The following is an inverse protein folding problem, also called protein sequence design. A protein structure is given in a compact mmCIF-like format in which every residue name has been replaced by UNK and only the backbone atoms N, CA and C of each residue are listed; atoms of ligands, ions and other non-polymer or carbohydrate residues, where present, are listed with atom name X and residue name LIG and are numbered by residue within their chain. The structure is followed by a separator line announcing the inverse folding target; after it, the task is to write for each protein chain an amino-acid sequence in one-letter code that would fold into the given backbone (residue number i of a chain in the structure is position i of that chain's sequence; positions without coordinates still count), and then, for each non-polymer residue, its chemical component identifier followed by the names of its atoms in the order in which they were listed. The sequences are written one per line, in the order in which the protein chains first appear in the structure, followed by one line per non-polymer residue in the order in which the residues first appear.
data_IF_165357808636
#
_entry.id   IF_165357808636
#
_cell.length_a   1.000
_cell.length_b   1.000
_cell.length_c   1.000
_cell.angle_alpha   90.00
_cell.angle_beta   90.00
_cell.angle_gamma   90.00
#
_symmetry.space_group_name_H-M   'P 1'
#
loop_
_entity.id
_entity.type
_entity.pdbx_description
1 polymer ?
#
# COMPACT_ATOMS: atom_id res chain seq x y z
N UNK A 1 -1.72 7.45 -8.49
CA UNK A 1 -2.45 7.71 -9.60
C UNK A 1 -2.99 8.81 -9.49
N UNK A 2 -4.08 9.59 -10.25
CA UNK A 2 -4.60 10.85 -10.04
C UNK A 2 -5.70 10.23 -8.86
N UNK A 3 -6.28 9.25 -9.26
CA UNK A 3 -7.84 9.34 -8.33
C UNK A 3 -7.05 8.84 -6.62
N UNK A 4 -5.85 9.47 -6.30
CA UNK A 4 -5.32 9.41 -5.14
C UNK A 4 -5.53 10.41 -4.56
N UNK A 5 -5.69 11.88 -5.10
CA UNK A 5 -6.42 12.94 -4.68
C UNK A 5 -7.50 12.61 -3.78
N UNK A 6 -8.73 12.15 -4.45
CA UNK A 6 -9.80 11.56 -4.37
C UNK A 6 -9.49 11.05 -2.56
N UNK A 7 -8.83 9.61 -2.49
CA UNK A 7 -8.85 8.88 -1.53
C UNK A 7 -7.81 9.32 -0.39
N UNK A 8 -6.86 10.64 -0.61
CA UNK A 8 -6.56 10.88 0.37
C UNK A 8 -7.27 12.01 1.22
N UNK A 9 -8.46 12.45 0.21
CA UNK A 9 -9.27 13.64 0.74
C UNK A 9 -10.42 12.73 2.01
N UNK A 10 -10.36 11.90 1.71
CA UNK A 10 -11.40 10.87 2.32
C UNK A 10 -10.75 10.51 3.52
N UNK A 11 -9.33 10.34 3.30
CA UNK A 11 -8.75 9.76 4.47
C UNK A 11 -8.81 10.47 6.00
N UNK A 12 -8.20 12.06 5.32
CA UNK A 12 -7.79 13.21 5.64
C UNK A 12 -9.97 13.29 6.75
N UNK A 13 -10.26 13.28 5.90
CA UNK A 13 -12.24 13.65 6.03
C UNK A 13 -12.26 12.29 7.95
N UNK A 14 -11.83 10.96 7.84
CA UNK A 14 -11.93 10.29 8.10
C UNK A 14 -10.47 9.62 9.74
N UNK A 15 -9.85 10.82 9.10
CA UNK A 15 -8.76 10.87 10.11
C UNK A 15 -7.51 9.90 10.21
N UNK A 16 -8.08 9.14 8.82
CA UNK A 16 -7.05 7.45 8.31
C UNK A 16 -5.87 8.21 8.37
N UNK A 17 -5.03 7.33 8.26
CA UNK A 17 -3.59 7.35 7.62
C UNK A 17 -3.24 5.79 6.90
N UNK A 18 -2.31 6.35 6.05
CA UNK A 18 -2.02 5.32 4.80
C UNK A 18 -0.79 5.57 4.36
N UNK A 19 0.00 3.71 4.04
CA UNK A 19 0.73 4.06 2.84
C UNK A 19 0.81 3.76 1.24
N UNK A 20 1.27 4.87 0.41
CA UNK A 20 1.10 4.68 -0.84
C UNK A 20 2.58 4.52 -1.67
N UNK A 21 2.10 3.18 -2.10
CA UNK A 21 3.28 2.00 -2.89
C UNK A 21 3.44 2.94 -4.03
N UNK A 22 4.70 3.51 -4.61
CA UNK A 22 5.33 4.30 -5.35
C UNK A 22 6.11 3.46 -6.44
N UNK A 23 5.90 3.89 -7.84
CA UNK A 23 7.58 3.42 -8.61
C UNK A 23 8.12 4.72 -8.86
N UNK A 24 9.20 4.77 -8.93
CA UNK A 24 10.09 6.20 -9.59
C UNK A 24 10.30 6.42 -10.86
N UNK A 25 9.99 5.30 -11.58
CA UNK A 25 9.99 5.30 -12.70
C UNK A 25 9.17 5.92 -13.87
N UNK A 26 7.81 5.86 -13.35
CA UNK A 26 6.98 6.28 -14.06
C UNK A 26 6.11 6.83 -13.37
N UNK A 27 6.68 8.40 -13.05
CA UNK A 27 5.76 9.34 -12.15
C UNK A 27 5.56 10.59 -13.12
N UNK A 28 4.83 10.20 -14.60
CA UNK A 28 4.33 11.06 -14.93
C UNK A 28 3.26 11.28 -15.71
N UNK A 29 2.50 12.55 -15.98
CA UNK A 29 1.10 11.63 -16.55
C UNK A 29 0.45 11.48 -17.61
N UNK A 30 1.68 11.32 -18.36
CA UNK A 30 1.77 10.94 -19.99
C UNK A 30 2.27 9.22 -19.18
N UNK A 31 2.44 8.91 -18.51
CA UNK A 31 2.52 7.12 -17.90
C UNK A 31 0.80 6.70 -17.56
N UNK A 32 0.69 5.45 -18.85
CA UNK A 32 -0.75 5.24 -18.65
C UNK A 32 -0.53 4.14 -18.66
N UNK A 33 -1.60 3.41 -18.22
CA UNK A 33 -2.19 1.96 -18.46
C UNK A 33 -4.02 2.20 -18.59
N UNK A 34 -4.41 1.21 -18.74
CA UNK A 34 -5.69 0.75 -19.08
C UNK A 34 -6.30 -0.26 -17.88
N UNK A 35 -7.25 0.04 -17.35
CA UNK A 35 -8.03 -0.51 -16.78
C UNK A 35 -9.61 -0.64 -16.26
N UNK A 36 -10.03 -2.18 -17.22
CA UNK A 36 -11.39 -1.89 -17.16
C UNK A 36 -12.09 -1.03 -18.27
N UNK A 37 -12.55 -0.48 -18.15
CA UNK A 37 -13.10 0.65 -19.27
C UNK A 37 -12.31 2.02 -19.34
N UNK A 38 -11.40 2.19 -18.38
CA UNK A 38 -11.02 4.18 -17.98
C UNK A 38 -9.44 3.72 -18.18
N UNK A 39 -9.05 4.54 -18.74
CA UNK A 39 -7.68 5.12 -19.10
C UNK A 39 -6.72 5.56 -17.67
N UNK A 40 -6.48 4.81 -16.60
CA UNK A 40 -5.69 5.31 -15.36
C UNK A 40 -4.35 6.03 -15.63
N UNK A 41 -3.84 7.51 -15.20
CA UNK A 41 -3.10 8.09 -15.69
C UNK A 41 -2.06 8.21 -14.41
N UNK A 42 -0.72 8.29 -14.19
CA UNK A 42 0.11 8.70 -13.40
C UNK A 42 0.04 9.65 -12.99
N UNK A 43 1.02 10.26 -11.78
CA UNK A 43 0.11 11.41 -11.19
C UNK A 43 2.23 12.51 -11.29
N UNK A 44 1.74 13.61 -11.84
CA UNK A 44 3.47 14.26 -12.22
C UNK A 44 3.78 14.09 -10.55
N UNK A 45 5.38 13.70 -10.91
CA UNK A 45 6.22 13.64 -9.53
C UNK A 45 5.99 15.28 -8.81
N UNK A 46 6.28 16.15 -9.48
CA UNK A 46 5.85 17.51 -8.68
C UNK A 46 4.45 17.76 -7.81
N UNK A 47 4.02 17.25 -8.48
CA UNK A 47 2.15 17.14 -7.31
C UNK A 47 2.07 16.50 -6.33
N UNK A 48 3.57 15.48 -6.00
CA UNK A 48 3.39 14.10 -4.74
C UNK A 48 4.08 14.76 -3.96
N UNK A 49 4.67 15.03 -3.81
CA UNK A 49 5.63 15.25 -2.13
C UNK A 49 3.97 16.88 -1.21
N UNK A 50 3.48 17.53 -1.64
CA UNK A 50 2.38 18.15 -1.26
C UNK A 50 1.16 17.37 -0.80
N UNK A 51 1.07 16.32 -1.71
CA UNK A 51 -0.33 15.43 -1.68
C UNK A 51 -0.11 14.46 -1.08
N UNK A 52 0.97 13.79 -0.35
CA UNK A 52 1.48 12.55 0.37
C UNK A 52 1.49 12.87 1.67
N UNK A 53 1.42 14.19 1.71
CA UNK A 53 2.17 14.27 3.04
C UNK A 53 1.32 14.80 4.38
N UNK A 54 2.17 13.76 5.46
CA UNK A 54 1.21 13.27 6.79
C UNK A 54 0.88 11.03 5.82
N UNK A 55 0.96 10.85 5.25
CA UNK A 55 1.37 9.50 4.77
C UNK A 55 2.33 9.16 4.73
N UNK A 56 2.94 7.76 4.80
CA UNK A 56 3.87 6.94 4.37
C UNK A 56 3.65 6.83 2.65
N UNK A 57 5.64 6.62 2.39
CA UNK A 57 5.68 6.57 0.95
C UNK A 57 6.27 5.08 0.83
N UNK A 58 5.99 4.01 0.57
CA UNK A 58 6.66 2.56 0.40
C UNK A 58 6.91 2.46 -1.22
N UNK A 59 8.14 1.39 -1.71
CA UNK A 59 8.57 1.10 -2.66
C UNK A 59 7.74 0.29 -3.38
N UNK A 60 7.86 0.17 -5.03
CA UNK A 60 7.18 -0.94 -5.54
C UNK A 60 7.70 -1.17 -6.80
N UNK A 61 8.62 -1.30 -6.44
CA UNK A 61 9.75 -1.35 -7.76
C UNK A 61 10.24 0.23 -8.71
N UNK A 62 11.12 0.52 -9.46
CA UNK A 62 11.40 0.90 -10.49
C UNK A 62 9.94 1.24 -11.55
N UNK A 63 10.06 0.36 -11.86
CA UNK A 63 9.05 0.39 -12.95
C UNK A 63 7.59 -0.39 -13.38
N UNK A 64 7.30 -1.27 -12.08
CA UNK A 64 6.44 -1.83 -11.69
C UNK A 64 6.70 -3.12 -12.43
N UNK A 65 7.82 -3.75 -11.97
CA UNK A 65 8.38 -5.24 -13.02
C UNK A 65 7.92 -6.30 -12.01
N UNK A 66 7.44 -7.02 -12.82
CA UNK A 66 7.56 -8.46 -12.39
C UNK A 66 8.70 -9.01 -11.84
N UNK A 67 8.88 -9.16 -10.91
CA UNK A 67 10.18 -9.61 -9.82
C UNK A 67 10.75 -11.08 -10.04
N UNK A 68 9.55 -11.85 -10.63
CA UNK A 68 9.44 -13.60 -10.45
C UNK A 68 10.29 -14.02 -12.12
N UNK A 69 10.90 -14.69 -11.69
CA UNK A 69 12.03 -15.27 -12.99
C UNK A 69 12.97 -14.27 -13.76
N UNK A 70 13.24 -12.80 -12.79
CA UNK A 70 14.11 -12.19 -13.15
C UNK A 70 15.80 -12.34 -12.93
N UNK A 71 16.70 -12.33 -13.55
CA UNK A 71 17.88 -12.34 -13.09
C UNK A 71 18.24 -11.30 -11.93
N UNK A 72 18.63 -11.57 -10.63
CA UNK A 72 19.36 -11.29 -9.76
C UNK A 72 19.65 -9.79 -9.66
N UNK A 73 20.60 -9.05 -10.88
CA UNK A 73 20.91 -7.70 -11.09
C UNK A 73 19.98 -6.90 -11.30
N UNK A 74 18.99 -7.44 -12.55
CA UNK A 74 17.66 -6.39 -12.70
C UNK A 74 16.75 -6.67 -11.37
N UNK A 75 16.50 -7.63 -10.69
CA UNK A 75 16.03 -7.54 -9.26
C UNK A 75 16.54 -6.65 -8.22
N UNK A 76 17.56 -6.44 -8.58
CA UNK A 76 18.29 -5.80 -7.71
C UNK A 76 18.47 -4.19 -8.15
N UNK A 77 18.40 -3.88 -9.28
CA UNK A 77 18.14 -2.60 -10.09
C UNK A 77 16.73 -1.62 -9.97
N UNK A 78 15.96 -2.66 -9.77
CA UNK A 78 14.43 -2.34 -10.18
C UNK A 78 13.95 -1.81 -8.49
N UNK A 79 14.70 -2.58 -7.24
CA UNK A 79 14.69 -2.34 -6.14
C UNK A 79 15.40 -1.19 -5.62
N UNK A 80 16.93 -1.33 -5.89
CA UNK A 80 17.51 -0.28 -5.02
C UNK A 80 17.59 1.14 -5.89
N UNK A 81 17.25 1.40 -7.13
CA UNK A 81 17.38 2.34 -7.81
C UNK A 81 15.50 3.48 -7.33
N UNK A 82 14.48 2.37 -7.70
CA UNK A 82 13.42 2.64 -6.32
C UNK A 82 13.84 3.59 -5.55
N UNK A 83 14.27 3.18 -4.54
CA UNK A 83 13.71 2.97 -3.07
C UNK A 83 15.16 4.23 -3.48
N UNK A 84 16.55 4.87 -4.06
CA UNK A 84 17.11 5.52 -3.87
C UNK A 84 16.59 6.70 -4.38
N UNK A 85 15.76 6.67 -5.18
CA UNK A 85 15.12 8.01 -6.17
C UNK A 85 14.15 8.19 -5.49
N UNK A 86 13.01 7.78 -4.24
CA UNK A 86 12.32 8.26 -3.76
C UNK A 86 12.79 8.70 -2.15
N UNK A 87 13.76 8.16 -1.62
CA UNK A 87 14.26 8.58 -0.56
C UNK A 87 14.76 10.37 -1.29
N UNK A 88 15.56 10.19 -1.96
CA UNK A 88 16.02 11.59 -2.93
C UNK A 88 14.80 12.40 -3.02
N UNK A 89 13.95 11.70 -3.62
CA UNK A 89 12.22 12.73 -3.67
C UNK A 89 11.94 13.13 -2.27
N UNK A 90 11.71 12.37 -1.84
CA UNK A 90 10.83 12.48 -0.15
C UNK A 90 11.94 13.49 0.72
N UNK A 91 13.25 13.40 0.54
CA UNK A 91 14.30 13.83 1.58
C UNK A 91 13.73 12.47 3.13
N UNK A 92 13.33 11.66 3.17
CA UNK A 92 12.91 10.25 4.47
C UNK A 92 13.63 8.97 3.56
N UNK A 93 13.82 8.44 4.72
CA UNK A 93 14.12 6.86 4.91
C UNK A 93 13.12 6.24 4.24
N UNK A 94 13.24 5.11 3.29
CA UNK A 94 11.75 4.26 2.73
C UNK A 94 12.04 2.72 3.49
N UNK A 95 11.40 2.23 4.39
CA UNK A 95 11.16 1.24 5.52
C UNK A 95 10.45 -0.04 4.69
N UNK A 96 9.86 0.27 3.81
CA UNK A 96 8.60 -0.21 3.18
C UNK A 96 8.26 -0.92 1.87
N UNK A 97 8.12 -2.09 1.20
CA UNK A 97 7.91 -2.25 0.06
C UNK A 97 6.91 -3.12 -0.48
N UNK A 98 6.45 -3.02 -1.46
CA UNK A 98 4.88 -3.95 -2.00
C UNK A 98 5.84 -4.80 -3.47
N UNK A 99 5.35 -6.00 -3.19
CA UNK A 99 5.32 -6.68 -4.81
C UNK A 99 4.69 -6.48 -5.40
N UNK A 100 5.10 -6.10 -6.57
CA UNK A 100 3.99 -6.20 -7.76
C UNK A 100 3.26 -7.20 -7.97
N UNK A 101 1.86 -7.26 -8.43
CA UNK A 101 1.36 -8.78 -8.23
C UNK A 101 1.53 -9.98 -7.40
N UNK A 102 2.12 -9.19 -6.10
CA UNK A 102 2.41 -10.21 -5.44
C UNK A 102 3.19 -11.09 -5.49
N UNK A 103 4.04 -11.36 -6.74
CA UNK A 103 5.18 -12.47 -6.91
C UNK A 103 6.35 -11.73 -6.73
N UNK A 104 7.18 -12.80 -6.62
CA UNK A 104 8.57 -12.70 -6.30
C UNK A 104 9.39 -14.21 -6.32
N UNK A 105 10.61 -14.47 -6.34
CA UNK A 105 11.66 -15.19 -5.63
C UNK A 105 12.46 -15.52 -4.64
N UNK A 106 12.65 -16.00 -3.65
CA UNK A 106 13.69 -16.09 -2.68
C UNK A 106 14.56 -15.03 -2.10
N UNK A 107 15.41 -14.60 -3.84
CA UNK A 107 16.54 -14.06 -3.71
C UNK A 107 16.09 -12.58 -3.56
N UNK A 108 15.16 -11.96 -3.68
CA UNK A 108 14.33 -10.71 -3.42
C UNK A 108 14.21 -10.37 -1.96
N UNK A 109 13.91 -11.41 -1.31
CA UNK A 109 14.67 -11.01 0.30
C UNK A 109 15.29 -10.72 0.48
N UNK A 110 16.58 -11.27 0.39
CA UNK A 110 17.72 -10.97 0.66
C UNK A 110 18.32 -9.52 0.28
N UNK A 111 17.81 -8.97 -1.35
CA UNK A 111 17.84 -7.52 -1.79
C UNK A 111 17.32 -6.71 -0.59
N UNK A 112 15.96 -6.62 -0.55
CA UNK A 112 15.14 -6.24 0.42
C UNK A 112 16.24 -5.49 1.63
N UNK A 113 16.34 -6.84 2.15
CA UNK A 113 17.33 -6.76 3.56
C UNK A 113 18.49 -5.93 3.33
N UNK A 114 19.49 -5.88 2.14
CA UNK A 114 20.12 -5.15 1.78
C UNK A 114 20.26 -3.92 1.39
N UNK A 115 18.80 -3.45 1.07
CA UNK A 115 18.38 -2.32 0.65
C UNK A 115 18.02 -1.31 2.20
N UNK A 116 18.05 -1.66 3.23
CA UNK A 116 16.88 -1.82 4.10
C UNK A 116 15.86 -1.55 4.49
N UNK A 117 14.88 -2.18 3.78
CA UNK A 117 13.56 -2.73 3.66
C UNK A 117 13.36 -3.19 5.03
N UNK A 118 12.66 -3.02 5.77
CA UNK A 118 11.94 -3.62 6.97
C UNK A 118 11.13 -4.13 6.75
N UNK A 119 9.73 -3.96 6.43
CA UNK A 119 8.66 -4.99 5.72
C UNK A 119 8.48 -4.72 4.58
N UNK A 120 7.69 -5.93 4.14
CA UNK A 120 7.42 -6.33 2.47
C UNK A 120 6.36 -7.04 2.56
N UNK A 121 5.56 -6.25 1.70
CA UNK A 121 4.01 -6.75 1.66
C UNK A 121 3.49 -8.22 0.42
N UNK A 122 3.42 -8.97 0.45
CA UNK A 122 2.82 -9.45 -0.60
C UNK A 122 1.50 -9.59 -0.97
N UNK A 123 0.76 -10.38 -1.77
CA UNK A 123 -0.66 -11.11 -1.77
C UNK A 123 -1.20 -12.08 -1.12
N UNK A 124 -2.39 -11.92 -0.93
CA UNK A 124 -3.13 -13.34 -0.03
C UNK A 124 -3.60 -12.94 1.21
N UNK A 125 -4.93 -12.71 0.78
CA UNK A 125 -5.52 -12.00 2.27
C UNK A 125 -5.71 -13.00 3.16
N UNK A 126 -5.62 -12.69 4.34
CA UNK A 126 -5.48 -13.69 5.70
C UNK A 126 -6.86 -13.86 6.12
N UNK A 127 -7.61 -12.59 6.06
CA UNK A 127 -8.66 -13.26 6.28
C UNK A 127 -9.17 -12.68 8.25
N UNK A 128 -7.50 -12.63 8.67
CA UNK A 128 -7.51 -12.50 10.03
C UNK A 128 -6.68 -11.05 10.59
N UNK A 129 -6.71 -11.11 11.89
CA UNK A 129 -6.35 -9.82 12.40
C UNK A 129 -4.84 -10.30 13.58
N UNK A 130 -4.24 -11.59 13.70
CA UNK A 130 -3.49 -11.77 14.67
C UNK A 130 -1.83 -10.51 13.75
N UNK A 131 -1.15 -10.53 14.64
CA UNK A 131 0.26 -9.75 14.23
C UNK A 131 1.09 -11.04 13.40
N UNK A 132 1.52 -10.13 12.70
CA UNK A 132 3.09 -11.45 12.07
C UNK A 132 4.44 -11.16 12.52
N UNK A 133 4.76 -12.12 12.64
CA UNK A 133 6.22 -11.91 13.12
C UNK A 133 7.51 -12.10 11.60
N UNK A 134 6.99 -12.38 10.32
CA UNK A 134 7.70 -12.05 9.57
C UNK A 134 7.62 -11.25 8.36
N UNK A 135 8.05 -9.95 8.95
CA UNK A 135 7.43 -8.62 8.40
C UNK A 135 7.86 -8.74 6.62
N UNK A 136 8.69 -9.69 6.09
CA UNK A 136 9.32 -9.22 4.78
C UNK A 136 8.09 -10.60 4.36
N UNK A 137 7.39 -10.75 4.96
CA UNK A 137 6.69 -11.92 4.13
C UNK A 137 4.60 -11.49 4.36
N UNK A 138 5.22 -9.79 4.77
CA UNK A 138 3.35 -10.06 5.00
C UNK A 138 2.24 -9.54 4.58
N UNK A 139 1.32 -10.36 4.89
CA UNK A 139 0.17 -10.85 4.15
C UNK A 139 -1.20 -9.44 4.69
N UNK A 140 -2.17 -9.02 4.00
CA UNK A 140 -3.00 -8.35 4.26
C UNK A 140 -4.14 -8.99 4.88
N UNK A 141 -5.13 -8.36 5.38
CA UNK A 141 -5.99 -9.10 6.35
C UNK A 141 -7.50 -8.88 4.79
N UNK A 142 -7.84 -7.75 4.21
CA UNK A 142 -9.03 -7.63 3.34
C UNK A 142 -8.10 -6.85 2.17
N UNK A 143 -8.49 -7.15 1.30
CA UNK A 143 -8.91 -5.81 -0.53
C UNK A 143 -9.97 -5.28 0.07
N UNK A 144 -9.83 -4.56 -0.56
CA UNK A 144 -11.09 -3.51 -0.17
C UNK A 144 -12.30 -3.87 -0.59
N UNK A 145 -12.37 -4.74 -2.19
CA UNK A 145 -12.98 -4.99 -2.73
C UNK A 145 -13.82 -6.55 -2.35
N UNK A 146 -12.97 -7.13 -1.25
CA UNK A 146 -13.03 -8.38 -1.19
C UNK A 146 -14.45 -8.72 0.00
N UNK A 147 -15.19 -9.55 -0.98
CA UNK A 147 -17.05 -9.63 -0.07
C UNK A 147 -16.99 -9.93 1.26
N UNK A 148 -16.22 -10.29 1.91
CA UNK A 148 -16.43 -10.29 3.13
C UNK A 148 -16.06 -9.39 4.20
N UNK A 149 -15.37 -8.42 3.28
CA UNK A 149 -14.86 -7.13 4.09
C UNK A 149 -15.82 -6.68 4.76
N UNK A 150 -16.85 -6.15 5.53
CA UNK A 150 -17.85 -5.67 5.80
C UNK A 150 -17.84 -6.47 6.95
N UNK A 151 -18.42 -7.73 6.89
CA UNK A 151 -18.29 -8.74 7.96
C UNK A 151 -17.08 -8.99 9.01
N UNK A 152 -15.76 -8.85 8.26
CA UNK A 152 -14.37 -8.76 8.71
C UNK A 152 -14.31 -7.44 9.50
N UNK A 153 -14.60 -6.52 9.15
CA UNK A 153 -14.56 -5.15 9.87
C UNK A 153 -15.70 -5.09 11.08
N UNK A 154 -16.69 -5.86 11.03
CA UNK A 154 -17.30 -6.08 12.29
C UNK A 154 -17.19 -7.31 12.95
N UNK A 155 -16.35 -8.11 12.55
CA UNK A 155 -15.52 -9.06 13.71
C UNK A 155 -14.82 -8.38 14.30
N UNK A 156 -13.77 -7.16 13.41
CA UNK A 156 -12.90 -6.74 13.98
C UNK A 156 -13.20 -5.73 15.26
N UNK A 157 -14.13 -4.64 14.91
CA UNK A 157 -14.60 -3.87 15.71
C UNK A 157 -15.31 -4.35 17.21
N UNK A 158 -15.41 -6.08 17.26
CA UNK A 158 -16.06 -6.66 17.95
C UNK A 158 -15.50 -7.85 19.09
N UNK A 159 -14.12 -7.62 18.77
CA UNK A 159 -13.34 -8.29 19.15
C UNK A 159 -13.04 -8.13 20.83
N UNK A 160 -13.01 -9.49 21.56
CA UNK A 160 -13.45 -9.51 22.82
C UNK A 160 -11.86 -10.10 23.40
N UNK A 161 -10.47 -8.88 22.91
CA UNK A 161 -9.56 -9.80 23.64
C UNK A 161 -8.33 -8.72 24.29
N UNK A 162 -7.55 -9.16 24.61
CA UNK A 162 -6.31 -8.20 25.21
C UNK A 162 -5.00 -8.48 24.37
N UNK A 163 -5.13 -8.89 23.56
CA UNK A 163 -4.39 -8.70 22.96
C UNK A 163 -4.31 -8.00 21.18
N UNK A 164 -3.27 -7.04 21.61
CA UNK A 164 -3.34 -6.44 19.63
C UNK A 164 -3.26 -7.34 18.80
N UNK A 165 -4.52 -6.43 17.88
CA UNK A 165 -5.02 -6.93 16.80
C UNK A 165 -4.72 -5.94 15.45
N UNK A 166 -4.50 -6.04 14.57
CA UNK A 166 -4.25 -5.40 13.32
C UNK A 166 -5.11 -5.90 12.03
N UNK A 167 -5.70 -5.00 11.70
CA UNK A 167 -7.07 -4.92 10.60
C UNK A 167 -5.94 -4.56 9.15
N UNK A 168 -5.23 -4.93 8.88
CA UNK A 168 -5.12 -4.39 6.98
C UNK A 168 -5.66 -4.12 6.13
N UNK A 169 -6.19 -3.17 5.24
CA UNK A 169 -6.61 -3.10 4.32
C UNK A 169 -6.34 -2.75 3.14
N UNK A 170 -6.03 -3.30 2.36
CA UNK A 170 -5.41 -3.08 0.61
C UNK A 170 -6.16 -2.66 -0.46
N UNK A 171 -5.45 -2.13 -1.17
CA UNK A 171 -5.59 -2.04 -3.13
C UNK A 171 -5.82 -0.66 -3.66
N UNK A 172 -6.13 -0.78 -4.84
CA UNK A 172 -5.91 0.29 -5.38
C UNK A 172 -6.93 1.51 -5.44
N UNK A 173 -6.76 3.32 -5.79
CA UNK A 173 -7.44 4.00 -5.97
C UNK A 173 -8.49 4.40 -7.01
N UNK A 174 -7.94 3.70 -8.04
CA UNK A 174 -8.36 3.56 -9.29
C UNK A 174 -9.48 2.75 -9.60
N UNK A 175 -9.80 1.54 -9.29
CA UNK A 175 -10.42 0.61 -8.73
C UNK A 175 -11.95 1.67 -8.81
N UNK A 176 -11.66 2.24 -7.33
CA UNK A 176 -12.86 2.82 -7.18
C UNK A 176 -14.04 3.69 -8.45
N UNK A 177 -12.93 4.25 -9.65
CA UNK A 177 -13.56 4.32 -10.71
C UNK A 177 -13.97 3.41 -11.30
N UNK A 178 -13.38 2.55 -11.81
CA UNK A 178 -13.45 1.42 -12.40
C UNK A 178 -14.60 0.66 -12.50
N UNK A 179 -15.39 0.51 -10.82
CA UNK A 179 -16.13 0.02 -10.50
C UNK A 179 -17.28 1.04 -9.98
N UNK A 180 -17.44 2.51 -10.25
CA UNK A 180 -18.39 3.53 -9.86
C UNK A 180 -18.51 3.47 -8.30
N UNK A 181 -17.83 3.14 -7.28
CA UNK A 181 -18.15 2.47 -5.97
C UNK A 181 -16.94 3.55 -4.90
N UNK A 182 -16.73 4.82 -5.20
CA UNK A 182 -16.54 5.22 -4.10
C UNK A 182 -17.30 5.33 -3.28
N UNK A 183 -18.74 5.78 -3.05
CA UNK A 183 -19.33 5.60 -1.83
C UNK A 183 -19.50 4.34 -0.89
N UNK A 184 -18.98 3.19 -1.65
CA UNK A 184 -18.48 2.13 -0.59
C UNK A 184 -17.77 2.15 0.00
N UNK A 185 -15.99 2.52 -0.88
CA UNK A 185 -14.94 2.74 0.20
C UNK A 185 -15.32 4.13 1.13
N UNK A 186 -16.01 5.08 0.94
CA UNK A 186 -16.27 5.91 2.20
C UNK A 186 -17.25 5.38 2.98
N UNK A 187 -18.04 4.19 3.05
CA UNK A 187 -18.59 3.48 4.17
C UNK A 187 -17.71 3.03 4.99
N UNK A 188 -16.58 2.24 4.28
CA UNK A 188 -15.35 1.61 4.69
C UNK A 188 -15.15 2.15 5.76
N UNK A 189 -14.55 3.32 5.59
CA UNK A 189 -13.33 4.35 6.22
C UNK A 189 -14.76 5.30 7.57
N UNK A 190 -16.30 5.51 7.20
CA UNK A 190 -16.79 5.98 8.26
C UNK A 190 -16.98 5.10 9.28
N UNK A 191 -17.28 3.34 9.03
CA UNK A 191 -17.68 2.90 9.67
C UNK A 191 -16.61 2.25 10.61
N UNK A 192 -15.14 2.31 10.22
CA UNK A 192 -13.82 2.24 11.26
C UNK A 192 -13.55 3.37 11.28
N UNK A 193 -14.15 4.78 11.29
CA UNK A 193 -13.39 5.86 11.99
C UNK A 193 -13.79 6.32 13.39
N UNK A 194 -12.82 6.96 14.40
CA UNK A 194 -13.09 7.74 15.64
C UNK A 194 -13.39 6.66 16.73
N UNK A 195 -12.83 5.89 16.58
CA UNK A 195 -12.84 4.59 17.34
C UNK A 195 -11.98 5.13 18.33
N UNK A 196 -11.78 5.11 20.45
CA UNK A 196 -10.95 5.66 20.76
C UNK A 196 -9.94 4.21 21.37
N UNK A 197 -10.34 3.22 21.06
CA UNK A 197 -9.45 1.98 21.19
C UNK A 197 -8.40 1.59 19.80
N UNK A 198 -8.98 2.21 19.00
CA UNK A 198 -7.90 1.96 17.39
C UNK A 198 -6.97 3.02 17.12
N UNK A 199 -5.57 2.38 16.92
CA UNK A 199 -5.00 3.49 15.80
C UNK A 199 -4.40 3.43 14.65
N UNK A 200 -4.75 4.03 14.33
CA UNK A 200 -4.76 4.69 12.67
C UNK A 200 -3.47 5.38 12.39
N UNK A 201 -2.36 3.93 11.77
CA UNK A 201 -1.55 4.63 11.68
C UNK A 201 -0.81 3.93 10.01
N UNK A 202 0.30 4.41 9.73
CA UNK A 202 0.71 4.08 8.36
C UNK A 202 1.64 2.55 8.56
N UNK A 203 2.01 2.13 7.62
CA UNK A 203 2.61 0.86 7.87
C UNK A 203 3.63 0.53 8.87
N UNK A 204 4.72 1.43 8.78
CA UNK A 204 5.65 1.73 9.59
C UNK A 204 5.65 2.15 10.81
N UNK A 205 4.45 2.79 11.02
CA UNK A 205 3.60 3.37 12.81
C UNK A 205 2.99 2.17 13.42
N UNK A 206 2.71 0.84 12.34
CA UNK A 206 1.81 -0.07 12.81
C UNK A 206 2.73 -1.25 13.20
N UNK A 207 3.57 -1.63 12.48
CA UNK A 207 4.59 -2.92 12.01
C UNK A 207 6.09 -2.65 12.71
N UNK A 208 6.47 -1.57 13.04
CA UNK A 208 7.68 -1.43 13.26
C UNK A 208 8.26 -0.44 14.55
#
# INVERSE_FOLDING_TARGET
VEQDRRLIALFNKYGMKATFNQNSGIQTRADTFTQGNIVVHRMNQKDMRELYKGHEIASHTLTHANLKGLDEETVYNEISTDIRNLEAFYEQKISGFVFPFGTYDESAFRILKECGIQYARTSGDTHGFALQSDLLRFKPSFHHADADIMSGIDRFLNMDTDEPQLLYIWGHSYEFDVDDNWEYMESILKKLAFHDDIFYGTNSQVLL
#
